data_IF_707281458645
#
_entry.id   IF_707281458645
#
_cell.length_a   1.000
_cell.length_b   1.000
_cell.length_c   1.000
_cell.angle_alpha   90.00
_cell.angle_beta   90.00
_cell.angle_gamma   90.00
#
_symmetry.space_group_name_H-M   'P 1'
#
loop_
_entity.id
_entity.type
_entity.pdbx_description
1 polymer ?
#
# COMPACT_ATOMS: atom_id res chain seq x y z
N UNK A 1 0.07 20.16 -17.72
CA UNK A 1 -0.22 19.62 -16.08
C UNK A 1 0.22 21.59 -15.34
N UNK A 2 1.22 22.17 -15.81
CA UNK A 2 1.35 23.42 -15.25
C UNK A 2 -0.06 24.41 -14.84
N UNK A 3 -0.46 24.44 -16.24
CA UNK A 3 -1.92 25.04 -15.68
C UNK A 3 -2.86 24.75 -14.84
N UNK A 4 -3.39 23.46 -14.70
CA UNK A 4 -4.21 22.48 -13.73
C UNK A 4 -3.13 22.74 -12.49
N UNK A 5 -2.26 22.91 -12.64
CA UNK A 5 -1.67 22.72 -11.15
C UNK A 5 -1.69 24.60 -10.32
N UNK A 6 -1.51 25.34 -11.00
CA UNK A 6 -2.08 26.85 -11.09
C UNK A 6 -2.86 26.99 -10.65
N UNK A 7 -3.99 26.31 -11.03
CA UNK A 7 -5.74 26.27 -11.19
C UNK A 7 -5.70 26.07 -9.71
N UNK A 8 -5.65 25.08 -9.55
CA UNK A 8 -5.70 24.21 -8.29
C UNK A 8 -5.07 24.98 -7.59
N UNK A 9 -3.55 25.87 -6.93
CA UNK A 9 -3.16 26.48 -6.08
C UNK A 9 -4.27 27.50 -5.86
N UNK A 10 -4.73 28.29 -7.06
CA UNK A 10 -5.61 29.57 -6.86
C UNK A 10 -7.25 29.07 -6.33
N UNK A 11 -7.92 28.38 -6.79
CA UNK A 11 -9.05 27.52 -7.26
C UNK A 11 -9.40 26.69 -5.92
N UNK A 12 -8.40 25.65 -5.55
CA UNK A 12 -8.86 24.66 -4.79
C UNK A 12 -9.05 23.74 -5.43
N UNK A 13 -9.45 22.56 -4.96
CA UNK A 13 -9.78 21.35 -5.53
C UNK A 13 -10.93 21.10 -6.61
N UNK A 14 -11.88 22.32 -6.32
CA UNK A 14 -12.76 22.60 -7.30
C UNK A 14 -12.32 22.79 -8.90
N UNK A 15 -11.04 23.64 -8.96
CA UNK A 15 -10.74 23.60 -10.19
C UNK A 15 -10.22 22.01 -10.95
N UNK A 16 -10.10 21.04 -10.15
CA UNK A 16 -10.16 19.52 -10.40
C UNK A 16 -10.92 18.76 -10.80
N UNK A 17 -12.06 19.21 -9.76
CA UNK A 17 -12.95 17.81 -10.10
C UNK A 17 -14.32 18.02 -10.76
N UNK A 18 -14.30 20.05 -11.12
CA UNK A 18 -15.21 20.24 -11.67
C UNK A 18 -15.02 21.45 -13.11
N UNK A 19 -15.49 21.73 -13.66
CA UNK A 19 -15.37 22.37 -14.80
C UNK A 19 -14.52 22.01 -16.02
N UNK A 20 -13.67 22.30 -16.52
CA UNK A 20 -13.08 22.05 -18.24
C UNK A 20 -11.99 21.22 -17.94
N UNK A 21 -11.16 20.86 -16.81
CA UNK A 21 -10.50 20.02 -16.15
C UNK A 21 -11.30 18.62 -16.06
N UNK A 22 -11.99 18.79 -14.87
CA UNK A 22 -13.62 18.00 -14.63
C UNK A 22 -14.18 16.97 -15.89
N UNK A 23 -14.38 17.70 -17.11
CA UNK A 23 -14.67 17.48 -18.38
C UNK A 23 -13.59 16.54 -19.24
N UNK A 24 -11.97 17.07 -19.64
CA UNK A 24 -11.55 16.66 -19.89
C UNK A 24 -11.39 15.20 -19.74
N UNK A 25 -10.68 14.99 -18.31
CA UNK A 25 -10.53 13.91 -17.51
C UNK A 25 -12.01 12.73 -17.61
N UNK A 26 -13.42 13.22 -17.98
CA UNK A 26 -14.37 12.49 -17.85
C UNK A 26 -14.52 11.88 -19.31
N UNK A 27 -14.14 12.47 -20.50
CA UNK A 27 -14.22 12.14 -21.60
C UNK A 27 -13.14 11.15 -22.14
N UNK A 28 -11.93 11.05 -21.26
CA UNK A 28 -10.48 9.96 -21.76
C UNK A 28 -11.11 9.53 -20.96
N UNK A 29 -11.55 9.39 -19.31
CA UNK A 29 -11.35 7.68 -18.97
C UNK A 29 -12.51 7.09 -18.92
N UNK A 30 -13.72 7.75 -19.17
CA UNK A 30 -15.35 7.41 -19.65
C UNK A 30 -15.98 7.01 -18.39
N UNK A 31 -15.34 8.02 -17.75
CA UNK A 31 -16.25 8.66 -16.57
C UNK A 31 -17.05 10.11 -16.62
N UNK A 32 -18.34 9.76 -15.62
CA UNK A 32 -19.11 11.41 -15.78
C UNK A 32 -18.66 11.94 -15.01
N UNK A 33 -19.46 13.70 -15.09
CA UNK A 33 -18.98 14.81 -14.11
C UNK A 33 -19.57 14.74 -12.48
N UNK A 34 -20.48 13.57 -12.38
CA UNK A 34 -21.17 13.34 -11.18
C UNK A 34 -19.94 12.51 -10.62
N UNK A 35 -19.16 11.32 -11.03
CA UNK A 35 -18.82 10.64 -10.55
C UNK A 35 -17.04 11.22 -9.98
N UNK A 36 -17.05 12.09 -10.78
CA UNK A 36 -15.61 13.57 -10.49
C UNK A 36 -16.00 14.18 -9.25
N UNK A 37 -17.27 14.78 -9.22
CA UNK A 37 -17.56 15.53 -8.57
C UNK A 37 -17.73 15.05 -6.42
N UNK A 38 -18.38 14.02 -6.79
CA UNK A 38 -18.70 13.06 -6.33
C UNK A 38 -17.50 12.54 -5.11
N UNK A 39 -16.52 12.40 -5.99
CA UNK A 39 -15.63 11.88 -4.99
C UNK A 39 -14.57 12.69 -3.79
N UNK A 40 -14.71 12.11 -2.55
CA UNK A 40 -14.36 12.33 -1.57
C UNK A 40 -13.02 11.75 -1.18
N UNK A 41 -11.74 12.34 -0.33
CA UNK A 41 -11.09 12.31 0.29
C UNK A 41 -11.55 11.38 1.43
N UNK A 42 -10.92 10.24 1.37
CA UNK A 42 -11.08 9.06 3.15
C UNK A 42 -9.82 9.73 3.59
N UNK A 43 -10.66 9.83 5.34
CA UNK A 43 -9.27 9.61 6.05
C UNK A 43 -9.25 8.70 6.83
N UNK A 44 -8.13 7.60 7.27
CA UNK A 44 -7.92 6.77 7.53
C UNK A 44 -7.17 6.62 8.70
N UNK A 45 -7.43 5.35 9.68
CA UNK A 45 -6.43 5.20 10.93
C UNK A 45 -4.96 4.35 10.18
N UNK A 46 -3.69 4.84 10.32
CA UNK A 46 -2.76 4.07 9.76
C UNK A 46 -2.75 2.72 10.47
N UNK A 47 -2.39 1.38 9.82
CA UNK A 47 -1.85 0.28 10.15
C UNK A 47 -0.94 0.40 11.16
N UNK A 48 -0.23 -0.03 12.48
CA UNK A 48 0.85 -0.01 13.39
C UNK A 48 1.29 -1.42 13.84
N UNK A 49 2.24 -1.53 13.14
CA UNK A 49 2.76 -3.06 13.61
C UNK A 49 4.30 -2.81 14.68
N UNK A 50 5.03 -4.17 14.86
CA UNK A 50 6.56 -3.80 15.63
C UNK A 50 7.91 -4.20 14.61
N UNK A 51 8.68 -3.91 14.94
CA UNK A 51 9.82 -4.15 14.39
C UNK A 51 11.24 -3.85 14.74
N UNK A 52 11.93 -4.60 15.43
CA UNK A 52 13.23 -4.46 16.26
C UNK A 52 12.82 -3.38 17.17
N UNK A 53 11.67 -3.36 17.87
CA UNK A 53 11.61 -2.64 19.09
C UNK A 53 10.77 -1.18 18.55
N UNK A 54 10.68 -0.81 17.12
CA UNK A 54 10.36 0.12 16.21
C UNK A 54 8.70 -0.34 15.88
N UNK A 55 7.55 0.89 16.23
CA UNK A 55 6.63 1.23 15.58
C UNK A 55 7.29 1.39 13.96
N UNK A 56 6.21 0.47 13.26
CA UNK A 56 6.13 0.81 11.81
C UNK A 56 4.84 1.03 11.72
N UNK A 57 4.50 2.11 11.61
CA UNK A 57 3.24 3.28 10.83
C UNK A 57 3.12 3.41 9.45
N UNK A 58 2.27 2.37 8.62
CA UNK A 58 1.92 1.95 7.45
C UNK A 58 0.50 2.49 6.96
N UNK A 59 0.44 2.85 5.66
CA UNK A 59 -0.90 2.86 5.08
C UNK A 59 -1.79 1.88 5.47
N UNK A 60 -2.64 1.71 5.66
CA UNK A 60 -4.24 0.64 5.48
C UNK A 60 -4.24 0.08 4.12
N UNK A 61 -5.29 -1.13 4.44
CA UNK A 61 -5.31 -1.18 3.09
C UNK A 61 -6.73 0.07 2.15
N UNK A 62 -6.62 0.01 0.55
CA UNK A 62 -6.28 -1.09 -0.21
C UNK A 62 -4.77 -1.10 -0.50
N UNK A 63 -3.65 -0.72 0.55
CA UNK A 63 -2.30 0.13 0.45
C UNK A 63 -1.32 -1.21 0.38
N UNK A 64 -0.43 -1.46 0.07
CA UNK A 64 0.77 -2.45 0.85
C UNK A 64 1.24 -2.32 2.18
N UNK A 65 0.51 -2.00 3.07
CA UNK A 65 1.34 -1.65 4.78
C UNK A 65 0.94 -2.85 5.68
N UNK A 66 -0.34 -3.70 5.21
CA UNK A 66 -0.26 -4.84 5.97
C UNK A 66 0.79 -5.89 5.53
N UNK A 67 1.48 -5.70 4.14
CA UNK A 67 2.30 -6.85 3.56
C UNK A 67 3.92 -6.74 3.81
N UNK A 68 3.89 -5.23 4.11
CA UNK A 68 5.24 -4.60 4.38
C UNK A 68 5.15 -5.13 6.09
N UNK A 69 4.64 -4.94 7.07
CA UNK A 69 4.83 -5.55 8.15
C UNK A 69 4.63 -6.56 8.58
N UNK A 70 3.96 -7.44 7.32
CA UNK A 70 4.14 -8.61 7.45
C UNK A 70 5.79 -9.30 7.27
N UNK A 71 5.98 -8.95 6.21
CA UNK A 71 7.66 -8.58 5.54
C UNK A 71 8.52 -8.54 6.33
N UNK A 72 8.45 -7.49 7.33
CA UNK A 72 9.48 -7.41 8.45
C UNK A 72 9.15 -8.40 9.32
N UNK A 73 7.98 -8.86 10.12
CA UNK A 73 7.91 -9.77 10.95
C UNK A 73 8.33 -10.90 10.63
N UNK A 74 7.86 -11.52 9.50
CA UNK A 74 8.44 -12.57 9.01
C UNK A 74 9.91 -13.07 8.55
N UNK A 75 10.95 -11.62 8.47
CA UNK A 75 12.20 -11.13 8.45
C UNK A 75 12.79 -11.71 9.68
N UNK A 76 12.30 -11.49 11.29
CA UNK A 76 12.74 -11.56 11.92
C UNK A 76 12.67 -12.52 12.58
N UNK A 77 11.73 -13.71 12.42
CA UNK A 77 11.19 -14.85 12.91
C UNK A 77 12.26 -15.97 11.88
N UNK A 78 11.83 -15.70 10.80
CA UNK A 78 13.29 -16.83 9.88
C UNK A 78 14.61 -16.28 10.14
N UNK A 79 14.60 -15.05 10.95
CA UNK A 79 16.11 -14.87 11.02
C UNK A 79 16.85 -14.55 9.69
N UNK A 80 16.89 -13.64 8.98
CA UNK A 80 17.29 -13.36 7.59
C UNK A 80 18.57 -13.34 7.30
N UNK A 81 19.74 -13.92 7.49
CA UNK A 81 20.91 -14.12 7.47
C UNK A 81 21.57 -12.85 6.49
N UNK A 82 22.70 -12.12 7.08
CA UNK A 82 23.37 -11.33 6.17
C UNK A 82 23.65 -10.96 5.43
N UNK A 83 23.22 -10.66 3.90
CA UNK A 83 23.75 -10.71 2.58
C UNK A 83 24.97 -10.54 2.45
N UNK A 84 26.16 -9.85 2.83
CA UNK A 84 27.17 -10.20 2.93
C UNK A 84 27.83 -11.37 2.82
N UNK A 85 27.57 -12.14 4.03
CA UNK A 85 28.10 -13.35 4.73
C UNK A 85 27.45 -14.30 3.77
N UNK A 86 26.02 -14.64 3.85
CA UNK A 86 25.25 -15.56 3.23
C UNK A 86 24.48 -15.21 2.23
N UNK A 87 24.83 -14.81 1.29
CA UNK A 87 23.82 -13.77 -0.20
C UNK A 87 22.76 -15.02 -0.81
N UNK A 88 23.39 -16.46 -0.43
CA UNK A 88 22.43 -17.58 -0.91
C UNK A 88 21.38 -17.47 0.30
N UNK A 89 21.65 -17.87 1.54
CA UNK A 89 20.67 -18.01 2.22
C UNK A 89 19.29 -16.99 2.55
N UNK A 90 20.08 -15.46 2.54
CA UNK A 90 19.48 -14.35 2.58
C UNK A 90 18.26 -14.25 1.30
N UNK A 91 19.06 -14.64 -0.10
CA UNK A 91 17.34 -14.82 -1.50
C UNK A 91 16.78 -16.09 -1.02
N UNK A 92 17.16 -17.09 -0.37
CA UNK A 92 16.19 -17.95 -0.40
C UNK A 92 14.93 -17.30 0.57
N UNK A 93 15.63 -17.14 1.81
CA UNK A 93 14.64 -16.14 2.90
C UNK A 93 13.77 -15.68 2.63
N UNK A 94 14.44 -14.29 1.47
CA UNK A 94 13.60 -13.45 1.22
C UNK A 94 12.61 -13.34 0.22
N UNK A 95 13.28 -14.70 -0.60
CA UNK A 95 11.83 -15.23 -1.42
C UNK A 95 11.04 -16.03 -0.97
N UNK A 96 11.07 -16.88 0.20
CA UNK A 96 10.42 -17.46 0.78
C UNK A 96 9.03 -16.44 1.59
N UNK A 97 9.44 -15.20 1.98
CA UNK A 97 8.73 -14.60 2.86
C UNK A 97 7.74 -13.70 1.65
N UNK A 98 8.70 -13.42 0.52
CA UNK A 98 7.82 -12.37 -0.34
C UNK A 98 6.95 -13.43 -1.12
N UNK A 99 6.72 -14.19 -1.60
CA UNK A 99 5.92 -15.56 -2.11
C UNK A 99 4.58 -15.54 -1.33
N UNK A 100 5.01 -15.85 0.27
CA UNK A 100 3.98 -15.73 1.38
C UNK A 100 3.34 -14.55 1.42
N UNK A 101 3.77 -13.52 1.53
CA UNK A 101 3.24 -12.67 1.90
C UNK A 101 2.59 -11.69 0.63
N UNK A 102 3.16 -12.07 -0.60
CA UNK A 102 2.16 -12.13 -2.08
C UNK A 102 0.86 -12.73 -2.32
N UNK A 103 0.99 -13.91 -2.02
CA UNK A 103 -0.12 -14.42 -1.62
C UNK A 103 -1.24 -14.35 -0.51
N UNK A 104 -0.94 -13.91 0.23
CA UNK A 104 -1.67 -12.68 1.49
C UNK A 104 -2.38 -11.50 0.90
N UNK A 105 -1.47 -11.47 0.32
CA UNK A 105 -2.00 -9.70 0.01
C UNK A 105 -2.59 -9.90 -1.71
N UNK A 106 -2.90 -10.67 -2.36
CA UNK A 106 -3.69 -10.74 -3.89
C UNK A 106 -4.74 -11.43 -2.81
N UNK A 107 -5.00 -12.55 -1.85
CA UNK A 107 -6.45 -12.90 -1.09
C UNK A 107 -7.10 -12.19 -0.81
N UNK A 108 -6.31 -10.88 0.07
CA UNK A 108 -7.04 -10.51 0.96
C UNK A 108 -6.91 -8.85 0.72
N UNK A 109 -6.15 -8.40 0.33
CA UNK A 109 -6.17 -6.79 -0.05
C UNK A 109 -6.75 -6.27 -0.62
N UNK A 110 -7.75 -5.33 -0.60
CA UNK A 110 -8.89 -5.09 -1.78
C UNK A 110 -9.40 -3.72 -0.72
N UNK A 111 -10.13 -2.52 -1.35
CA UNK A 111 -10.40 -1.56 -1.42
C UNK A 111 -11.81 -1.86 -0.24
N UNK A 112 -12.07 -1.94 0.85
CA UNK A 112 -13.14 -2.19 1.79
C UNK A 112 -14.51 -1.79 1.45
N UNK A 113 -14.28 -0.53 0.49
CA UNK A 113 -15.66 -0.06 -0.09
C UNK A 113 -16.53 -0.92 -0.84
N UNK A 114 -15.60 -1.35 -1.70
CA UNK A 114 -16.36 -2.89 -2.37
C UNK A 114 -16.79 -4.12 -1.78
N UNK A 115 -15.96 -4.56 -0.65
CA UNK A 115 -16.46 -5.97 -0.23
C UNK A 115 -17.65 -5.89 0.31
N UNK A 116 -18.39 -6.93 0.75
CA UNK A 116 -19.16 -7.09 1.97
C UNK A 116 -18.53 -7.68 2.83
N UNK A 117 -17.45 -7.84 3.28
CA UNK A 117 -16.83 -9.04 4.43
C UNK A 117 -15.72 -7.83 4.45
N UNK A 118 -15.51 -7.17 5.90
CA UNK A 118 -14.43 -6.63 6.50
C UNK A 118 -13.30 -7.36 6.91
N UNK A 119 -12.19 -7.65 6.33
CA UNK A 119 -11.11 -8.34 6.91
C UNK A 119 -10.08 -7.47 7.93
N UNK A 120 -9.79 -8.30 8.71
CA UNK A 120 -9.44 -7.61 9.80
C UNK A 120 -7.35 -7.23 9.62
N UNK A 121 -7.41 -6.34 9.02
CA UNK A 121 -5.76 -5.93 8.93
C UNK A 121 -5.02 -5.79 10.13
N UNK A 122 -5.49 -5.54 11.16
CA UNK A 122 -4.77 -5.12 12.02
C UNK A 122 -4.64 -6.89 12.90
N UNK A 123 -5.16 -7.76 12.94
CA UNK A 123 -5.12 -8.95 13.57
C UNK A 123 -4.61 -9.90 12.76
N UNK A 124 -4.23 -9.60 10.59
CA UNK A 124 -3.73 -10.17 10.20
C UNK A 124 -1.79 -9.71 10.19
N UNK A 125 -1.66 -8.29 10.95
CA UNK A 125 -0.04 -8.24 11.29
C UNK A 125 0.08 -9.01 12.97
N UNK A 126 -0.40 -9.50 13.46
CA UNK A 126 0.18 -9.90 14.84
C UNK A 126 0.61 -11.17 14.72
N UNK A 127 1.74 -11.61 15.75
CA UNK A 127 2.48 -12.87 15.77
C UNK A 127 1.85 -14.01 15.41
N UNK A 128 0.60 -14.05 16.03
CA UNK A 128 -0.10 -15.35 15.45
C UNK A 128 -0.38 -15.85 14.37
N UNK A 129 -0.93 -14.49 14.20
CA UNK A 129 -1.18 -14.74 12.45
C UNK A 129 -0.31 -14.72 11.14
N UNK A 130 1.21 -13.84 11.97
CA UNK A 130 1.94 -14.56 10.87
C UNK A 130 2.75 -15.88 11.23
N UNK A 131 3.07 -16.12 12.14
CA UNK A 131 3.51 -17.73 12.67
C UNK A 131 2.21 -18.96 11.90
N UNK A 132 1.45 -18.67 11.76
CA UNK A 132 -0.07 -19.15 11.02
C UNK A 132 0.53 -19.64 9.48
N UNK A 133 0.46 -18.29 9.27
CA UNK A 133 1.38 -18.03 7.42
C UNK A 133 2.18 -19.19 7.30
N UNK A 134 3.31 -18.65 8.53
CA UNK A 134 4.58 -19.21 7.72
C UNK A 134 4.46 -20.75 7.71
N UNK A 135 3.07 -21.72 8.66
CA UNK A 135 2.62 -23.27 8.16
C UNK A 135 1.97 -23.33 7.40
N UNK A 136 1.54 -22.68 6.46
CA UNK A 136 0.69 -22.28 5.45
C UNK A 136 1.97 -23.51 4.21
N UNK A 137 0.99 -23.74 3.05
CA UNK A 137 1.75 -24.13 1.84
C UNK A 137 1.28 -23.61 0.95
N UNK A 138 2.41 -22.93 0.01
CA UNK A 138 2.70 -21.97 -0.33
C UNK A 138 3.35 -21.93 -2.05
N UNK A 139 3.03 -23.44 -2.02
CA UNK A 139 3.63 -23.78 -3.26
C UNK A 139 3.00 -23.26 -5.37
N UNK A 140 1.78 -23.23 -4.32
CA UNK A 140 0.58 -23.57 -5.86
C UNK A 140 0.25 -21.39 -5.53
N UNK A 141 1.41 -20.89 -6.41
CA UNK A 141 1.02 -19.36 -6.83
C UNK A 141 0.72 -18.72 -8.16
N UNK A 142 0.48 -18.47 -8.52
CA UNK A 142 -0.17 -17.21 -9.60
C UNK A 142 0.36 -15.93 -9.18
N UNK A 143 1.42 -15.57 -10.36
CA UNK A 143 2.16 -14.03 -9.82
C UNK A 143 1.05 -13.04 -10.57
N UNK A 144 0.43 -12.32 -10.21
CA UNK A 144 -0.10 -11.11 -10.89
C UNK A 144 1.04 -10.44 -11.72
N UNK A 145 1.05 -10.79 -12.63
CA UNK A 145 1.97 -10.01 -13.94
C UNK A 145 1.88 -8.42 -14.51
N UNK A 146 0.62 -7.94 -14.22
CA UNK A 146 -0.02 -7.07 -14.42
C UNK A 146 0.96 -6.08 -12.99
N UNK A 147 2.27 -5.59 -13.50
CA UNK A 147 2.90 -4.39 -12.59
C UNK A 147 1.97 -2.69 -13.37
N UNK A 148 1.71 -2.06 -12.18
CA UNK A 148 0.89 -0.84 -12.67
C UNK A 148 2.45 0.61 -12.24
N UNK A 149 2.79 1.37 -13.04
CA UNK A 149 3.59 2.00 -12.66
C UNK A 149 2.80 2.91 -11.70
N UNK A 150 3.67 3.24 -10.37
CA UNK A 150 3.18 4.12 -9.39
C UNK A 150 4.44 4.91 -9.45
N UNK A 151 4.24 6.53 -8.77
CA UNK A 151 4.92 7.39 -8.42
C UNK A 151 4.85 7.80 -6.88
N UNK A 152 5.83 8.13 -6.43
CA UNK A 152 6.27 7.85 -4.99
C UNK A 152 7.21 9.61 -4.31
N UNK A 153 6.60 10.28 -3.67
CA UNK A 153 7.52 11.52 -3.18
C UNK A 153 7.62 11.39 -1.63
N UNK A 154 8.18 11.53 -1.12
CA UNK A 154 8.17 12.02 0.51
C UNK A 154 9.22 13.43 0.55
N UNK A 155 8.34 14.07 1.69
CA UNK A 155 8.49 15.25 1.68
C UNK A 155 9.11 15.63 3.44
N UNK A 156 9.69 15.92 3.94
CA UNK A 156 9.85 16.40 4.97
C UNK A 156 10.36 17.93 5.03
N UNK A 157 9.62 18.65 6.02
CA UNK A 157 10.11 20.17 6.16
C UNK A 157 11.21 20.61 7.64
N UNK A 158 11.46 21.60 7.76
CA UNK A 158 12.29 22.42 8.28
C UNK A 158 12.09 21.66 10.43
N UNK A 159 10.66 21.36 10.25
CA UNK A 159 10.00 21.47 11.44
C UNK A 159 9.55 19.57 11.59
N UNK A 160 10.24 18.78 10.81
CA UNK A 160 10.27 17.49 10.90
C UNK A 160 8.74 17.26 10.88
N UNK A 161 7.72 17.95 10.43
CA UNK A 161 6.89 17.70 9.40
C UNK A 161 7.21 16.21 8.10
N UNK A 162 6.48 15.34 8.17
CA UNK A 162 6.53 14.22 6.85
C UNK A 162 5.25 14.34 6.10
N UNK A 163 5.68 13.90 4.75
CA UNK A 163 4.63 13.46 3.64
C UNK A 163 4.76 12.66 2.74
N UNK A 164 4.28 11.48 2.97
CA UNK A 164 4.57 10.32 1.51
C UNK A 164 3.37 10.17 0.69
N UNK A 165 3.44 10.80 -0.48
CA UNK A 165 2.28 10.72 -1.30
C UNK A 165 2.57 9.23 -2.51
N UNK A 166 1.77 8.66 -2.93
CA UNK A 166 1.95 7.71 -3.58
C UNK A 166 1.01 8.05 -4.49
N UNK A 167 0.89 7.98 -6.10
CA UNK A 167 0.14 8.21 -6.57
C UNK A 167 0.64 7.35 -8.02
#
# INVERSE_FOLDING_TARGET
LAQVLRRISTEGSSAFYTGSVAQSIANAAGMTLEDLSAYETLLTDPLIGEFNGYDVISAPAPFGGMTLIQMLKMGEILEIPDPDTDPSGYLKKLTQLTLICDKERISKVTDTRFKRKTFDYQKAISDEYIYNMLNMDYTDHERDTDGQDTTHISVIDKNGMTVACTN
#
